data_IF_598128031332
#
_entry.id   IF_598128031332
#
_cell.length_a   1.000
_cell.length_b   1.000
_cell.length_c   1.000
_cell.angle_alpha   90.00
_cell.angle_beta   90.00
_cell.angle_gamma   90.00
#
_symmetry.space_group_name_H-M   'P 1'
#
loop_
_entity.id
_entity.type
_entity.pdbx_description
1 polymer ?
#
# COMPACT_ATOMS: atom_id res chain seq x y z
N UNK A 1 3.20 14.31 -14.00
CA UNK A 1 3.67 12.86 -14.11
C UNK A 1 2.69 12.02 -13.34
N UNK A 2 1.59 11.39 -13.95
CA UNK A 2 0.45 10.59 -13.60
C UNK A 2 1.10 9.64 -12.87
N UNK A 3 0.71 8.93 -11.41
CA UNK A 3 1.45 7.92 -11.12
C UNK A 3 1.27 6.99 -11.76
N UNK A 4 2.28 6.04 -12.42
CA UNK A 4 1.15 4.73 -13.10
C UNK A 4 0.54 3.63 -12.46
N UNK A 5 0.45 2.55 -13.23
CA UNK A 5 -0.89 1.81 -12.72
C UNK A 5 -0.80 1.45 -11.51
N UNK A 6 -0.97 1.84 -10.35
CA UNK A 6 -0.76 0.93 -9.29
C UNK A 6 -1.56 -0.67 -9.06
N UNK A 7 -1.06 -1.74 -8.33
CA UNK A 7 -1.69 -2.78 -8.22
C UNK A 7 -1.72 -3.22 -6.87
N UNK A 8 -2.92 -3.95 -6.65
CA UNK A 8 -3.85 -4.17 -5.49
C UNK A 8 -3.01 -4.98 -4.19
N UNK A 9 -2.75 -4.87 -3.37
CA UNK A 9 -1.99 -5.69 -2.65
C UNK A 9 -2.43 -7.16 -3.05
N UNK A 10 -1.85 -7.91 -2.73
CA UNK A 10 -1.88 -9.56 -2.33
C UNK A 10 -2.03 -10.09 -1.12
N UNK A 11 -3.18 -9.70 -1.11
CA UNK A 11 -3.74 -10.03 0.03
C UNK A 11 -3.70 -11.72 0.30
N UNK A 12 -4.31 -12.71 -0.57
CA UNK A 12 -4.15 -13.94 -0.55
C UNK A 12 -2.97 -14.31 -0.08
N UNK A 13 -1.30 -13.54 0.25
CA UNK A 13 -0.10 -13.66 1.27
C UNK A 13 -0.67 -13.15 2.75
N UNK A 14 -0.42 -14.71 3.39
CA UNK A 14 -0.49 -14.13 5.05
C UNK A 14 0.39 -13.59 5.85
N UNK A 15 1.14 -13.18 4.72
CA UNK A 15 2.44 -12.01 5.36
C UNK A 15 1.94 -10.52 5.10
N UNK A 16 1.06 -10.35 4.67
CA UNK A 16 0.23 -9.34 4.09
C UNK A 16 -0.86 -8.92 4.87
N UNK A 17 -1.32 -8.05 5.16
CA UNK A 17 -2.45 -7.69 5.86
C UNK A 17 -3.03 -6.15 6.14
N UNK A 18 -4.15 -5.49 5.72
CA UNK A 18 -4.83 -4.29 5.80
C UNK A 18 -5.73 -4.07 7.27
N UNK A 19 -5.23 -4.05 8.07
CA UNK A 19 -6.33 -4.20 9.03
C UNK A 19 -6.70 -2.60 9.74
N UNK A 20 -7.79 -2.08 9.80
CA UNK A 20 -7.91 -0.20 10.26
C UNK A 20 -7.21 0.54 9.74
N UNK A 21 -7.12 0.51 8.15
CA UNK A 21 -6.14 1.33 7.64
C UNK A 21 -4.32 1.36 8.02
N UNK A 22 -4.21 0.18 8.55
CA UNK A 22 -2.42 0.21 8.67
C UNK A 22 -2.65 -1.20 7.91
N UNK A 23 -1.48 -1.26 7.06
CA UNK A 23 -0.40 -2.19 6.31
C UNK A 23 0.48 -2.62 7.48
N UNK A 24 0.28 -4.11 7.41
CA UNK A 24 1.20 -4.66 8.25
C UNK A 24 1.72 -5.66 7.03
N UNK A 25 3.30 -5.80 7.08
CA UNK A 25 3.99 -7.00 6.22
C UNK A 25 5.02 -7.61 7.46
N UNK A 26 4.60 -8.82 7.82
CA UNK A 26 4.81 -10.01 9.20
C UNK A 26 6.22 -10.33 8.56
N UNK A 27 7.20 -10.52 7.45
CA UNK A 27 7.95 -11.53 7.11
C UNK A 27 8.52 -10.34 5.63
N UNK A 28 9.21 -9.13 6.11
CA UNK A 28 9.10 -8.18 4.94
C UNK A 28 10.41 -8.75 3.92
N UNK A 29 10.63 -8.90 2.43
CA UNK A 29 11.16 -9.13 1.98
C UNK A 29 11.98 -8.21 0.82
N UNK A 30 13.20 -8.32 -0.12
CA UNK A 30 13.51 -7.41 -1.04
C UNK A 30 12.74 -7.06 -1.79
N UNK A 31 12.15 -8.14 -2.42
CA UNK A 31 11.36 -8.19 -3.43
C UNK A 31 9.72 -7.11 -2.88
N UNK A 32 9.11 -7.09 -1.63
CA UNK A 32 8.73 -5.82 -0.98
C UNK A 32 8.73 -4.44 -1.34
N UNK A 33 10.35 -4.23 -1.18
CA UNK A 33 10.35 -2.88 -1.73
C UNK A 33 10.04 -2.02 -2.75
N UNK A 34 9.68 -1.00 -2.77
CA UNK A 34 8.70 0.22 -3.35
C UNK A 34 7.85 1.00 -3.05
N UNK A 35 7.04 1.94 -4.07
CA UNK A 35 5.85 2.60 -3.90
C UNK A 35 4.87 2.25 -3.44
N UNK A 36 4.13 2.59 -2.32
CA UNK A 36 2.74 2.42 -1.60
C UNK A 36 1.76 3.30 -1.78
N UNK A 37 1.10 3.31 -2.23
CA UNK A 37 -0.37 4.27 -1.97
C UNK A 37 -1.15 3.70 -0.87
N UNK A 38 -1.66 4.48 -0.16
CA UNK A 38 -2.47 4.80 0.98
C UNK A 38 -3.43 5.92 0.00
N UNK A 39 -4.89 5.50 0.50
CA UNK A 39 -6.12 6.06 0.01
C UNK A 39 -7.27 6.01 1.05
N UNK A 40 -7.42 7.16 1.25
CA UNK A 40 -8.62 7.68 1.78
C UNK A 40 -10.16 7.47 1.47
N UNK A 41 -11.15 6.90 1.78
CA UNK A 41 -12.50 7.91 0.78
C UNK A 41 -13.31 8.02 1.70
N UNK A 42 -14.31 8.69 1.57
CA UNK A 42 -15.67 9.03 2.99
C UNK A 42 -17.20 8.76 1.85
N UNK A 43 -17.08 8.94 0.53
CA UNK A 43 -17.79 8.65 -0.83
C UNK A 43 -18.54 10.46 -1.00
N UNK A 44 -17.80 11.29 -0.41
CA UNK A 44 -18.38 12.83 -0.52
C UNK A 44 -16.38 13.31 -1.28
N UNK A 45 -16.66 13.78 -2.49
CA UNK A 45 -15.29 14.17 -3.05
C UNK A 45 -14.80 13.49 -3.93
N UNK A 46 -13.83 14.24 -3.52
CA UNK A 46 -12.39 13.75 -3.94
C UNK A 46 -11.25 12.88 -3.28
N UNK A 47 -11.30 11.25 -2.94
CA UNK A 47 -10.37 10.70 -2.14
C UNK A 47 -8.75 11.52 -1.54
N UNK A 48 -9.00 11.24 -0.45
CA UNK A 48 -7.28 11.53 -0.09
C UNK A 48 -6.14 10.28 -0.29
N UNK A 49 -5.06 10.59 -0.77
CA UNK A 49 -3.59 9.73 -0.94
C UNK A 49 -2.43 10.40 -0.84
N UNK A 50 -1.96 9.58 -0.40
CA UNK A 50 -0.30 9.67 0.30
C UNK A 50 0.60 8.36 -0.33
N UNK A 51 1.54 8.61 -0.97
CA UNK A 51 2.71 7.40 -1.83
C UNK A 51 3.85 7.56 -0.84
N UNK A 52 4.25 6.32 -0.60
CA UNK A 52 5.79 6.44 0.34
C UNK A 52 6.60 5.31 0.06
N UNK A 53 7.70 5.47 -0.01
CA UNK A 53 8.70 4.37 -0.27
C UNK A 53 8.72 3.94 0.98
N UNK A 54 8.94 2.58 0.69
CA UNK A 54 9.15 1.40 1.58
C UNK A 54 10.43 0.46 0.98
N UNK A 55 11.64 0.81 1.85
CA UNK A 55 13.19 0.16 1.42
C UNK A 55 13.37 -0.69 2.51
N UNK A 56 13.31 -1.57 1.73
CA UNK A 56 14.17 -3.12 2.98
C UNK A 56 15.64 -3.24 2.83
N UNK A 57 16.78 -3.39 4.21
CA UNK A 57 17.86 -3.21 4.26
C UNK A 57 18.76 -4.64 4.26
#
# INVERSE_FOLDING_TARGET
DTPGDYTDLKLNNPDISVEDGTLQINNIQKTNEGYYLCEAVNGIGSGLSAVILISVQ
#
